data_IF_113198983555
#
_entry.id   IF_113198983555
#
_cell.length_a   1.000
_cell.length_b   1.000
_cell.length_c   1.000
_cell.angle_alpha   90.00
_cell.angle_beta   90.00
_cell.angle_gamma   90.00
#
_symmetry.space_group_name_H-M   'P 1'
#
loop_
_entity.id
_entity.type
_entity.pdbx_description
1 polymer ?
#
# COMPACT_ATOMS: atom_id res chain seq x y z
N UNK A 1 -17.23 -17.01 -5.59
CA UNK A 1 -16.98 -15.96 -5.08
C UNK A 1 -16.33 -15.62 -6.82
N UNK A 2 -17.14 -14.99 -7.44
CA UNK A 2 -16.24 -14.04 -8.46
C UNK A 2 -14.93 -13.48 -8.09
N UNK A 3 -13.95 -14.03 -9.22
CA UNK A 3 -12.72 -13.20 -9.12
C UNK A 3 -12.79 -11.20 -9.10
N UNK A 4 -13.83 -10.82 -9.80
CA UNK A 4 -13.84 -9.65 -9.49
C UNK A 4 -14.65 -8.56 -8.40
N UNK A 5 -15.06 -9.56 -7.98
CA UNK A 5 -15.75 -8.86 -6.44
C UNK A 5 -14.23 -8.59 -5.62
N UNK A 6 -13.24 -9.06 -5.64
CA UNK A 6 -12.15 -9.68 -4.61
C UNK A 6 -11.27 -7.92 -5.07
N UNK A 7 -11.39 -7.39 -6.27
CA UNK A 7 -10.81 -6.10 -7.03
C UNK A 7 -11.40 -5.20 -6.59
N UNK A 8 -12.43 -4.80 -5.55
CA UNK A 8 -13.16 -3.58 -5.83
C UNK A 8 -13.12 -3.33 -3.68
N UNK A 9 -12.43 -2.15 -3.91
CA UNK A 9 -12.77 -1.11 -2.69
C UNK A 9 -13.85 -0.86 -2.32
N UNK A 10 -14.41 -1.14 -1.44
CA UNK A 10 -15.68 -1.01 -1.02
C UNK A 10 -15.82 -0.31 0.55
N UNK A 11 -15.78 1.24 0.25
CA UNK A 11 -16.18 2.04 2.17
C UNK A 11 -16.43 1.28 2.99
N UNK A 12 -17.89 1.40 2.40
CA UNK A 12 -18.63 0.96 3.56
C UNK A 12 -18.81 -0.81 4.25
N UNK A 13 -18.10 -1.59 3.31
CA UNK A 13 -17.73 -3.02 3.54
C UNK A 13 -16.74 -2.79 4.67
N UNK A 14 -15.48 -2.34 4.13
CA UNK A 14 -14.14 -1.76 4.88
C UNK A 14 -14.60 -1.25 6.28
N UNK A 15 -15.53 0.37 6.17
CA UNK A 15 -15.69 0.45 7.54
C UNK A 15 -16.59 -0.33 8.54
N UNK A 16 -17.77 -1.20 7.87
CA UNK A 16 -18.26 -2.14 8.50
C UNK A 16 -17.62 -3.07 9.23
N UNK A 17 -16.36 -3.62 8.63
CA UNK A 17 -15.37 -4.85 8.93
C UNK A 17 -14.10 -4.29 9.88
N UNK A 18 -13.76 -2.74 9.70
CA UNK A 18 -12.68 -2.68 10.74
C UNK A 18 -13.07 -1.70 12.22
N UNK A 19 -14.22 -1.08 11.92
CA UNK A 19 -14.79 0.09 12.96
C UNK A 19 -16.12 -0.17 13.25
N UNK A 20 -16.81 -1.36 13.31
CA UNK A 20 -18.54 -1.25 13.47
C UNK A 20 -18.92 -0.37 14.90
N UNK A 21 -17.97 -0.20 15.75
CA UNK A 21 -18.46 0.06 16.69
C UNK A 21 -18.41 2.38 16.42
N UNK A 22 -17.58 2.19 15.72
CA UNK A 22 -18.17 3.79 15.04
C UNK A 22 -19.32 3.96 14.25
N UNK A 23 -19.22 2.95 13.09
CA UNK A 23 -19.89 2.79 11.95
C UNK A 23 -21.25 2.82 11.98
N UNK A 24 -21.75 2.41 13.25
CA UNK A 24 -22.77 2.27 13.99
C UNK A 24 -23.64 3.80 13.64
N UNK A 25 -22.57 4.48 14.11
CA UNK A 25 -23.34 5.79 14.46
C UNK A 25 -23.03 7.01 12.81
N UNK A 26 -22.17 6.18 12.09
CA UNK A 26 -22.03 7.34 10.92
C UNK A 26 -23.10 7.19 9.65
N UNK A 27 -23.72 8.36 9.94
CA UNK A 27 -25.09 9.07 8.21
C UNK A 27 -24.96 8.03 7.02
N UNK A 28 -25.66 7.38 6.18
CA UNK A 28 -25.16 6.99 5.14
C UNK A 28 -24.77 8.07 4.28
N UNK A 29 -25.07 9.07 4.18
CA UNK A 29 -24.86 10.20 3.27
C UNK A 29 -23.32 10.71 3.73
N UNK A 30 -22.56 10.70 4.93
CA UNK A 30 -21.15 11.01 5.19
C UNK A 30 -20.56 9.74 4.64
N UNK A 31 -20.80 8.25 4.83
CA UNK A 31 -20.11 7.16 3.77
C UNK A 31 -19.83 7.74 2.58
N UNK A 32 -20.89 8.02 1.88
CA UNK A 32 -21.31 8.73 0.09
C UNK A 32 -20.52 9.75 0.52
N UNK A 33 -20.22 10.51 0.58
CA UNK A 33 -19.54 11.91 0.93
C UNK A 33 -18.20 11.46 1.18
N UNK A 34 -17.60 10.51 1.89
CA UNK A 34 -16.11 9.85 2.27
C UNK A 34 -15.66 8.78 0.56
N UNK A 35 -16.94 8.58 0.24
CA UNK A 35 -17.00 7.19 -0.98
C UNK A 35 -16.23 8.22 -2.32
N UNK A 36 -17.09 9.47 -2.10
CA UNK A 36 -16.59 10.39 -3.10
C UNK A 36 -15.34 11.14 -2.95
N UNK A 37 -14.84 11.83 -1.76
CA UNK A 37 -13.36 12.08 -1.29
C UNK A 37 -12.55 11.33 -1.97
N UNK A 38 -12.60 9.76 -1.67
CA UNK A 38 -11.50 8.87 -1.56
C UNK A 38 -11.27 8.82 -3.69
N UNK A 39 -12.43 9.25 -4.38
CA UNK A 39 -12.74 8.77 -5.73
C UNK A 39 -12.61 7.29 -5.86
N UNK A 40 -13.60 6.87 -5.26
CA UNK A 40 -13.82 5.21 -5.11
C UNK A 40 -14.14 4.71 -6.17
N UNK A 41 -14.95 5.43 -7.50
CA UNK A 41 -14.96 4.73 -8.54
C UNK A 41 -14.06 4.99 -9.58
N UNK A 42 -12.94 5.75 -9.59
CA UNK A 42 -11.79 6.09 -10.40
C UNK A 42 -10.44 5.16 -9.61
N UNK A 43 -10.42 5.01 -8.15
CA UNK A 43 -9.81 3.51 -7.66
C UNK A 43 -9.76 2.78 -8.17
N UNK A 44 -11.67 2.11 -8.18
CA UNK A 44 -11.89 0.92 -9.09
C UNK A 44 -11.37 0.83 -9.75
N UNK A 45 -11.59 1.70 -10.91
CA UNK A 45 -11.28 1.37 -12.50
C UNK A 45 -9.67 1.27 -12.69
N UNK A 46 -9.26 2.17 -12.14
CA UNK A 46 -7.70 1.44 -11.81
C UNK A 46 -7.23 0.20 -11.34
N UNK A 47 -7.97 -0.01 -10.43
CA UNK A 47 -7.56 -1.62 -9.90
C UNK A 47 -7.84 -2.67 -11.06
N UNK A 48 -9.27 -2.37 -11.73
CA UNK A 48 -9.52 -3.14 -12.98
C UNK A 48 -9.33 -3.06 -14.08
N UNK A 49 -8.23 -1.90 -14.56
CA UNK A 49 -7.25 -1.79 -15.70
C UNK A 49 -6.21 -2.48 -15.52
N UNK A 50 -5.64 -2.30 -13.72
CA UNK A 50 -4.39 -3.28 -13.05
C UNK A 50 -4.41 -4.32 -13.23
N UNK A 51 -5.85 -5.36 -13.73
CA UNK A 51 -5.98 -6.85 -12.86
C UNK A 51 -4.89 -7.78 -13.37
N UNK A 52 -4.24 -8.74 -12.34
CA UNK A 52 -3.83 -9.38 -12.42
C UNK A 52 -2.11 -9.32 -12.20
N UNK A 53 -1.65 -7.73 -12.18
CA UNK A 53 -0.47 -7.20 -11.44
C UNK A 53 -0.52 -7.28 -10.08
N UNK A 54 0.65 -7.46 -9.41
CA UNK A 54 1.05 -7.21 -8.05
C UNK A 54 2.45 -6.60 -8.39
N UNK A 55 2.66 -6.09 -6.73
CA UNK A 55 3.92 -5.40 -5.97
C UNK A 55 3.91 -4.41 -6.97
N UNK A 56 5.06 -4.06 -7.82
CA UNK A 56 5.80 -3.28 -8.10
C UNK A 56 5.30 -3.38 -9.59
N UNK A 57 5.21 -4.14 -10.29
CA UNK A 57 4.17 -4.53 -11.78
C UNK A 57 2.93 -3.62 -11.44
N UNK A 58 2.22 -3.88 -10.68
CA UNK A 58 0.50 -3.09 -10.34
C UNK A 58 0.81 -1.28 -10.07
N UNK A 59 2.26 -0.89 -9.12
CA UNK A 59 2.76 0.21 -9.08
C UNK A 59 3.37 0.53 -10.17
N UNK A 60 3.54 0.27 -11.53
CA UNK A 60 3.82 0.70 -12.20
C UNK A 60 2.67 1.34 -13.59
N UNK A 61 1.89 -0.25 -13.38
CA UNK A 61 0.39 -0.08 -14.26
C UNK A 61 -0.73 1.80 -13.74
N UNK A 62 -0.57 1.25 -13.25
CA UNK A 62 -1.31 2.40 -12.21
C UNK A 62 -0.79 3.85 -12.41
N UNK A 63 1.10 4.13 -12.02
CA UNK A 63 1.21 5.73 -12.92
C UNK A 63 0.55 5.49 -13.98
N UNK A 64 1.53 4.34 -14.34
CA UNK A 64 0.84 5.07 -16.53
C UNK A 64 -0.29 4.96 -16.61
N UNK A 65 -1.30 4.31 -16.29
CA UNK A 65 -3.20 5.03 -16.45
C UNK A 65 -3.11 6.34 -15.71
N UNK A 66 -2.05 6.95 -14.98
CA UNK A 66 -1.91 8.55 -14.62
C UNK A 66 -1.61 9.06 -15.32
N UNK A 67 -0.53 8.85 -16.22
CA UNK A 67 0.52 9.25 -16.81
C UNK A 67 1.36 10.13 -15.94
N UNK A 68 1.40 9.31 -15.06
CA UNK A 68 2.60 9.80 -14.24
C UNK A 68 3.94 9.10 -14.44
N UNK A 69 5.00 9.85 -14.53
CA UNK A 69 6.46 9.40 -15.05
C UNK A 69 6.71 9.70 -13.79
N UNK A 70 7.81 8.77 -13.28
CA UNK A 70 8.78 9.15 -12.14
C UNK A 70 10.33 9.16 -12.52
N UNK A 71 10.74 10.23 -12.09
CA UNK A 71 12.36 10.08 -12.25
C UNK A 71 13.08 9.67 -10.98
N UNK A 72 14.24 9.48 -10.41
CA UNK A 72 14.82 9.47 -9.45
C UNK A 72 16.24 9.58 -9.88
N UNK A 73 16.60 10.46 -9.40
CA UNK A 73 17.93 11.01 -9.05
C UNK A 73 19.21 10.42 -7.81
N UNK A 74 20.13 10.49 -8.12
CA UNK A 74 20.79 9.99 -7.21
C UNK A 74 21.24 8.19 -6.75
N UNK A 75 20.64 7.73 -7.61
CA UNK A 75 20.30 6.03 -7.47
C UNK A 75 21.93 5.56 -7.26
N UNK A 76 23.00 6.35 -7.39
CA UNK A 76 24.68 5.79 -7.09
C UNK A 76 24.80 6.25 -5.77
N UNK A 77 24.21 7.00 -4.98
CA UNK A 77 24.26 6.82 -3.94
C UNK A 77 23.63 6.18 -2.75
N UNK A 78 22.86 4.98 -2.74
CA UNK A 78 22.23 4.50 -2.49
C UNK A 78 22.75 3.43 -1.87
N UNK A 79 22.90 2.05 -1.03
CA UNK A 79 23.71 1.49 -0.22
C UNK A 79 23.48 -0.02 -1.16
N UNK A 80 24.36 -0.57 -1.43
CA UNK A 80 24.25 -1.94 -1.29
C UNK A 80 23.26 -3.10 -0.86
N UNK A 81 22.43 -3.66 -1.35
CA UNK A 81 21.71 -4.45 -0.32
C UNK A 81 22.31 -5.87 -0.03
N UNK A 82 23.16 -5.80 -0.79
CA UNK A 82 23.90 -7.15 -0.22
C UNK A 82 24.29 -7.69 0.74
N UNK A 83 24.98 -6.08 1.72
CA UNK A 83 25.88 -6.04 2.72
C UNK A 83 25.42 -5.30 3.33
N UNK A 84 23.86 -4.92 3.54
CA UNK A 84 23.35 -3.72 4.81
C UNK A 84 22.09 -3.78 4.12
N UNK A 85 21.12 -3.86 5.53
CA UNK A 85 19.57 -3.38 5.45
C UNK A 85 19.92 -1.91 5.18
N UNK A 86 18.43 -1.85 4.51
CA UNK A 86 18.18 -0.30 3.89
C UNK A 86 16.74 -0.25 4.34
N UNK A 87 16.76 1.15 5.16
CA UNK A 87 15.23 1.16 5.60
C UNK A 87 15.18 2.68 4.60
N UNK A 88 14.59 2.93 3.48
CA UNK A 88 14.42 4.56 3.36
C UNK A 88 13.13 4.83 4.08
N UNK A 89 13.07 6.07 4.63
CA UNK A 89 12.36 6.93 5.01
C UNK A 89 11.79 8.61 4.34
N UNK A 90 10.86 8.29 3.92
CA UNK A 90 10.16 9.39 2.92
C UNK A 90 8.91 10.56 3.46
N UNK A 91 8.84 11.70 3.08
CA UNK A 91 7.76 12.40 3.20
C UNK A 91 7.25 11.46 2.14
N UNK A 92 5.42 12.46 2.45
CA UNK A 92 4.17 11.81 1.34
C UNK A 92 3.43 12.65 1.01
N UNK A 93 3.66 13.93 0.09
CA UNK A 93 3.22 15.11 0.16
C UNK A 93 1.68 14.53 -0.88
N UNK A 94 1.97 14.02 -1.41
CA UNK A 94 1.32 13.12 -2.72
C UNK A 94 0.16 11.95 -2.44
N UNK A 95 0.29 11.70 -1.17
CA UNK A 95 -0.16 10.53 -0.48
C UNK A 95 0.34 8.87 -1.03
N UNK A 96 -1.35 8.42 -1.73
CA UNK A 96 -0.81 7.07 -2.23
C UNK A 96 -0.19 6.81 -3.76
N UNK A 97 0.29 8.61 -4.61
CA UNK A 97 1.27 8.15 -5.48
C UNK A 97 2.53 8.17 -5.36
N UNK A 98 3.35 9.01 -4.25
CA UNK A 98 4.39 8.71 -3.59
C UNK A 98 4.56 7.20 -2.57
N UNK A 99 3.42 6.35 -2.68
CA UNK A 99 4.10 5.28 -2.42
C UNK A 99 4.35 4.49 -3.42
N UNK A 100 3.24 4.41 -4.19
CA UNK A 100 3.71 3.62 -5.27
C UNK A 100 4.80 4.10 -6.29
N UNK A 101 5.13 5.15 -6.28
CA UNK A 101 6.41 5.23 -7.04
C UNK A 101 7.63 4.66 -6.26
N UNK A 102 7.54 4.79 -5.05
CA UNK A 102 8.95 4.68 -4.09
C UNK A 102 8.97 2.86 -3.86
N UNK A 103 7.27 2.43 -3.88
CA UNK A 103 7.57 0.89 -4.22
C UNK A 103 8.09 0.18 -5.52
N UNK A 104 8.06 0.86 -6.14
CA UNK A 104 8.32 0.54 -7.60
C UNK A 104 9.48 0.88 -8.14
N UNK A 105 10.05 2.40 -7.62
CA UNK A 105 11.51 2.18 -7.94
C UNK A 105 12.20 1.74 -7.26
N UNK A 106 12.10 1.58 -5.81
CA UNK A 106 12.86 0.36 -4.95
C UNK A 106 12.83 -1.33 -5.43
N UNK A 107 11.75 -1.37 -5.97
CA UNK A 107 11.71 -2.53 -6.22
C UNK A 107 12.59 -3.09 -7.44
N UNK A 108 12.59 -2.23 -8.26
CA UNK A 108 13.59 -1.77 -9.31
C UNK A 108 14.75 -2.02 -9.20
N UNK A 109 15.07 -1.04 -8.65
CA UNK A 109 16.72 -1.09 -8.07
C UNK A 109 16.86 -1.88 -7.74
N UNK A 110 16.24 -2.41 -6.34
CA UNK A 110 17.17 -3.61 -5.76
C UNK A 110 16.72 -4.77 -5.98
N UNK A 111 15.72 -4.96 -6.65
CA UNK A 111 15.51 -6.57 -7.92
C UNK A 111 15.39 -7.75 -6.59
N UNK A 112 13.96 -8.35 -6.19
CA UNK A 112 13.37 -8.83 -5.15
C UNK A 112 12.13 -8.00 -4.64
N UNK A 113 12.15 -8.30 -3.23
CA UNK A 113 11.62 -8.43 -2.00
C UNK A 113 11.13 -6.93 -1.57
N UNK A 114 10.21 -6.32 -1.23
CA UNK A 114 10.34 -4.96 -0.78
C UNK A 114 9.51 -4.94 0.12
N UNK A 115 9.55 -4.38 1.50
CA UNK A 115 8.41 -4.29 2.16
C UNK A 115 7.53 -2.94 2.67
N UNK A 116 7.02 -2.45 2.27
CA UNK A 116 6.07 -0.97 2.58
C UNK A 116 5.21 -0.95 4.19
N UNK A 117 6.17 -0.42 4.67
CA UNK A 117 4.95 -0.44 5.60
C UNK A 117 3.67 0.39 5.91
N UNK A 118 2.81 -0.25 6.61
CA UNK A 118 1.41 1.09 6.24
C UNK A 118 0.71 0.28 7.47
N UNK A 119 -0.58 1.42 7.18
CA UNK A 119 -1.86 1.28 8.31
C UNK A 119 -2.39 0.01 7.76
N UNK A 120 -3.01 -0.83 8.43
CA UNK A 120 -3.54 -2.01 8.28
C UNK A 120 -5.14 -2.15 7.55
N UNK A 121 -5.56 -0.95 7.15
CA UNK A 121 -6.90 -0.19 6.50
C UNK A 121 -6.01 -0.19 4.75
N UNK A 122 -4.76 -0.01 4.58
CA UNK A 122 -4.48 -0.46 3.03
C UNK A 122 -4.34 -1.52 2.50
N UNK A 123 -4.59 -2.62 3.37
CA UNK A 123 -4.49 -4.37 3.37
C UNK A 123 -5.56 -4.84 2.22
N UNK A 124 -6.72 -3.48 1.93
CA UNK A 124 -7.91 -3.36 1.34
C UNK A 124 -7.33 -3.48 -0.25
N UNK A 125 -6.14 -2.97 -0.51
CA UNK A 125 -5.22 -3.23 -1.67
C UNK A 125 -4.61 -4.20 -2.36
N UNK A 126 -5.74 -5.45 -2.05
CA UNK A 126 -5.02 -6.84 -2.78
C UNK A 126 -3.94 -6.91 -3.51
N UNK A 127 -3.86 -6.31 -5.01
CA UNK A 127 -2.60 -6.21 -5.41
C UNK A 127 -1.24 -5.87 -4.44
N UNK A 128 -1.11 -5.23 -3.60
CA UNK A 128 -0.54 -4.58 -2.89
C UNK A 128 0.13 -5.53 -1.76
N UNK A 129 -0.72 -6.73 -1.51
CA UNK A 129 -0.60 -7.15 0.15
C UNK A 129 0.61 -7.43 0.28
N UNK A 130 1.40 -8.32 -0.54
CA UNK A 130 2.59 -9.31 -1.04
C UNK A 130 3.73 -8.01 -0.44
N UNK A 131 3.55 -6.83 -0.68
CA UNK A 131 4.22 -5.65 -0.77
C UNK A 131 4.27 -4.73 1.06
N UNK A 132 2.72 -4.88 1.61
CA UNK A 132 2.40 -4.75 2.65
C UNK A 132 2.92 -4.99 4.41
N UNK A 133 3.51 -4.84 4.86
CA UNK A 133 3.57 -5.06 6.15
C UNK A 133 2.70 -3.82 7.16
N UNK A 134 2.01 -4.27 7.42
CA UNK A 134 0.64 -3.57 8.56
C UNK A 134 1.69 -3.64 9.56
N UNK A 135 0.98 -2.55 9.80
CA UNK A 135 0.78 -2.16 11.80
C UNK A 135 -0.50 -1.50 11.67
N UNK A 136 -0.84 -1.50 13.16
CA UNK A 136 -2.09 -1.54 13.55
C UNK A 136 -1.91 0.16 14.59
N UNK A 137 -2.22 1.35 14.01
CA UNK A 137 -1.78 2.72 14.95
C UNK A 137 -2.60 2.80 15.93
N UNK A 138 -3.88 2.24 16.10
CA UNK A 138 -5.04 2.67 17.12
C UNK A 138 -5.57 1.01 17.72
N UNK A 139 -4.46 0.60 18.44
CA UNK A 139 -5.07 -0.61 19.34
C UNK A 139 -3.60 -1.31 19.08
N UNK A 140 -3.59 -2.60 19.87
CA UNK A 140 -2.74 -3.57 20.25
C UNK A 140 -2.48 -4.37 18.50
N UNK A 141 -1.06 -4.48 18.64
CA UNK A 141 -0.50 -5.31 17.04
C UNK A 141 -1.04 -6.72 17.42
N UNK A 142 -0.78 -7.61 16.74
CA UNK A 142 -1.65 -8.97 16.53
C UNK A 142 -0.56 -9.74 16.81
N UNK A 143 -0.32 -11.11 17.65
CA UNK A 143 0.82 -11.31 17.78
C UNK A 143 1.55 -12.00 16.37
N UNK A 144 0.71 -12.08 15.15
CA UNK A 144 0.98 -12.56 14.02
C UNK A 144 2.05 -11.40 12.97
N UNK A 145 0.92 -10.37 13.41
CA UNK A 145 1.72 -9.01 12.62
C UNK A 145 3.22 -8.45 13.51
N UNK A 146 3.37 -8.73 14.66
CA UNK A 146 4.80 -8.90 15.31
C UNK A 146 5.45 -9.53 15.06
N UNK A 147 5.57 -10.97 14.71
CA UNK A 147 6.18 -12.14 14.24
C UNK A 147 6.55 -11.62 12.56
N UNK A 148 5.56 -11.29 11.91
CA UNK A 148 5.78 -10.77 10.57
C UNK A 148 6.95 -9.83 10.75
N UNK A 149 6.34 -8.65 11.70
CA UNK A 149 7.71 -7.24 11.55
C UNK A 149 8.94 -8.02 11.84
N UNK A 150 9.17 -9.12 12.89
CA UNK A 150 10.14 -8.81 13.46
C UNK A 150 11.19 -9.70 12.38
N UNK A 151 10.08 -10.61 11.97
CA UNK A 151 11.10 -11.58 10.70
C UNK A 151 11.43 -10.88 9.46
N UNK A 152 10.89 -10.04 9.49
CA UNK A 152 11.29 -8.80 7.93
C UNK A 152 12.43 -7.96 8.50
N UNK A 153 12.22 -7.61 9.77
CA UNK A 153 13.36 -6.80 10.23
C UNK A 153 14.67 -7.63 10.43
N UNK A 154 14.52 -8.83 11.02
CA UNK A 154 15.77 -9.65 10.90
C UNK A 154 16.29 -10.05 9.13
N UNK A 155 15.59 -9.80 8.00
CA UNK A 155 15.60 -10.01 6.91
C UNK A 155 16.75 -8.70 6.56
N UNK A 156 17.22 -8.93 5.18
CA UNK A 156 17.75 -7.74 4.34
C UNK A 156 17.16 -7.11 2.98
N UNK A 157 15.76 -7.62 3.28
CA UNK A 157 14.94 -6.94 2.13
C UNK A 157 14.50 -5.27 2.55
N UNK A 158 14.54 -4.61 1.73
CA UNK A 158 14.42 -3.26 1.33
C UNK A 158 13.07 -2.71 2.41
N UNK A 159 13.45 -1.71 3.28
CA UNK A 159 12.06 -1.75 3.83
C UNK A 159 11.74 0.22 3.40
N UNK A 160 10.61 0.71 3.30
CA UNK A 160 9.90 1.45 3.03
C UNK A 160 8.83 2.54 4.16
N UNK A 161 9.40 3.47 4.99
CA UNK A 161 8.71 4.03 6.14
C UNK A 161 8.20 5.33 5.11
N UNK A 162 6.90 5.78 5.62
CA UNK A 162 6.61 6.98 5.82
C UNK A 162 6.01 7.56 7.58
N UNK A 163 6.81 8.45 7.82
CA UNK A 163 6.40 8.61 9.36
C UNK A 163 5.34 9.34 9.78
#
# INVERSE_FOLDING_TARGET
MDQEEVMKIDLDKVLRARVPGVYRFLPHSLVKWLERLICQNELNELLQANYGKTGAEFCKGVLDSLDVTVEWDGTRSLPDPANRRVILVSNHPLGGLDGLALTYLVQKHYGGQVWFVVNDLLMAVKPLENVFLPINKFGGQSRVAMERLDATLAGNDPIIIFP
#
